data_IF_606128378958
#
_entry.id   IF_606128378958
#
_cell.length_a   1.000
_cell.length_b   1.000
_cell.length_c   1.000
_cell.angle_alpha   90.00
_cell.angle_beta   90.00
_cell.angle_gamma   90.00
#
_symmetry.space_group_name_H-M   'P 1'
#
loop_
_entity.id
_entity.type
_entity.pdbx_description
1 polymer ?
#
# COMPACT_ATOMS: atom_id res chain seq x y z
N UNK A 1 -3.70 -8.17 6.99
CA UNK A 1 -2.66 -7.45 5.65
C UNK A 1 -2.09 -6.45 6.27
N UNK A 2 -0.53 -6.46 6.87
CA UNK A 2 0.41 -5.42 7.61
C UNK A 2 0.69 -4.25 6.25
N UNK A 3 0.67 -3.16 6.14
CA UNK A 3 1.30 -1.90 6.03
C UNK A 3 3.00 -2.48 5.88
N UNK A 4 3.83 -1.64 4.99
CA UNK A 4 5.34 -1.65 5.16
C UNK A 4 5.52 -1.10 6.31
N UNK A 5 5.22 -0.05 6.37
CA UNK A 5 5.35 1.06 7.78
C UNK A 5 5.34 0.08 8.93
N UNK A 6 4.98 -0.95 9.31
CA UNK A 6 4.47 -1.53 10.42
C UNK A 6 5.95 -2.00 10.65
N UNK A 7 6.59 -2.70 9.75
CA UNK A 7 8.33 -2.64 10.36
C UNK A 7 9.31 -1.81 10.98
N UNK A 8 9.40 -0.11 10.10
CA UNK A 8 9.67 0.56 10.72
C UNK A 8 9.12 1.07 11.98
N UNK A 9 8.34 0.34 12.87
CA UNK A 9 7.64 0.67 14.27
C UNK A 9 8.97 -0.31 15.25
N UNK A 10 9.45 -1.23 14.69
CA UNK A 10 10.36 -2.22 15.49
C UNK A 10 11.59 -1.27 15.53
N UNK A 11 12.53 -1.13 16.38
CA UNK A 11 13.87 -1.13 16.16
C UNK A 11 14.98 -2.66 16.08
N UNK A 12 15.71 -2.08 15.61
CA UNK A 12 16.68 -3.37 15.13
C UNK A 12 15.68 -4.85 14.77
N UNK A 13 14.86 -4.56 14.52
CA UNK A 13 14.33 -5.70 13.09
C UNK A 13 15.06 -6.71 12.48
N UNK A 14 15.60 -7.59 12.82
CA UNK A 14 16.56 -8.72 11.99
C UNK A 14 15.85 -9.72 10.84
N UNK A 15 14.25 -9.70 10.89
CA UNK A 15 13.92 -10.80 10.19
C UNK A 15 12.24 -10.24 10.28
N UNK A 16 11.63 -9.94 8.94
CA UNK A 16 10.42 -9.52 8.90
C UNK A 16 9.31 -10.74 9.87
N UNK A 17 9.79 -12.02 9.74
CA UNK A 17 8.84 -13.11 10.01
C UNK A 17 8.93 -13.03 11.31
N UNK A 18 9.30 -12.17 12.81
CA UNK A 18 9.03 -11.88 13.92
C UNK A 18 8.11 -11.27 13.75
N UNK A 19 7.48 -10.28 12.92
CA UNK A 19 6.23 -9.29 12.61
C UNK A 19 5.13 -10.20 12.36
N UNK A 20 5.48 -10.88 11.35
CA UNK A 20 4.24 -12.16 10.80
C UNK A 20 3.77 -13.11 11.72
N UNK A 21 5.21 -13.59 12.13
CA UNK A 21 4.65 -14.99 13.31
C UNK A 21 4.17 -14.36 14.14
N UNK A 22 4.50 -13.38 14.79
CA UNK A 22 3.58 -12.18 15.80
C UNK A 22 2.46 -12.55 15.69
N UNK A 23 2.11 -11.89 14.30
CA UNK A 23 0.49 -11.64 13.93
C UNK A 23 0.18 -12.84 14.22
N UNK A 24 0.09 -13.81 13.80
CA UNK A 24 0.00 -14.79 13.93
C UNK A 24 -0.52 -15.52 15.52
N UNK A 25 0.60 -15.39 16.38
CA UNK A 25 0.08 -15.76 17.71
C UNK A 25 -0.99 -14.78 18.49
N UNK A 26 -1.60 -13.79 17.30
CA UNK A 26 -2.68 -13.13 18.21
C UNK A 26 -3.69 -13.10 17.78
N UNK A 27 -4.11 -14.31 16.63
CA UNK A 27 -5.12 -14.84 15.82
C UNK A 27 -5.10 -14.85 15.03
N UNK A 28 -4.68 -14.49 14.04
CA UNK A 28 -4.95 -14.52 12.92
C UNK A 28 -4.64 -15.32 11.96
N UNK A 29 -5.34 -16.11 11.53
CA UNK A 29 -5.24 -17.31 10.85
C UNK A 29 -4.02 -17.74 10.08
N UNK A 30 -3.83 -16.03 9.03
CA UNK A 30 -3.02 -16.11 7.85
C UNK A 30 -3.01 -14.54 7.94
N UNK A 31 -1.35 -14.35 7.39
CA UNK A 31 -0.36 -13.12 6.89
C UNK A 31 -0.15 -13.47 5.83
N UNK A 32 -0.41 -12.29 5.34
CA UNK A 32 0.25 -11.84 3.52
C UNK A 32 0.75 -9.97 3.33
N UNK A 33 1.69 -9.83 3.45
CA UNK A 33 2.43 -8.71 3.17
C UNK A 33 1.91 -7.66 1.95
N UNK A 34 1.31 -6.60 2.29
CA UNK A 34 1.24 -5.49 1.64
C UNK A 34 2.32 -5.20 0.66
N UNK A 35 3.26 -5.04 1.20
CA UNK A 35 4.59 -4.67 0.49
C UNK A 35 5.00 -5.50 -0.66
N UNK A 36 5.01 -7.18 -0.91
CA UNK A 36 4.82 -7.76 -1.87
C UNK A 36 3.60 -7.65 -3.15
N UNK A 37 2.76 -6.79 -2.79
CA UNK A 37 1.74 -6.22 -3.41
C UNK A 37 2.09 -5.25 -4.18
N UNK A 38 2.78 -4.25 -3.40
CA UNK A 38 3.18 -3.08 -3.93
C UNK A 38 4.40 -3.65 -4.98
N UNK A 39 5.01 -4.41 -4.61
CA UNK A 39 6.22 -4.93 -5.94
C UNK A 39 5.29 -5.09 -7.34
N UNK A 40 4.40 -5.88 -6.91
CA UNK A 40 3.20 -6.58 -8.36
C UNK A 40 2.54 -4.85 -8.82
N UNK A 41 2.09 -3.70 -7.60
CA UNK A 41 2.03 -2.40 -8.70
C UNK A 41 2.69 -1.35 -9.44
N UNK A 42 3.90 -1.76 -8.73
CA UNK A 42 4.79 -1.36 -9.29
C UNK A 42 5.74 -1.92 -10.75
N UNK A 43 5.64 -3.41 -10.45
CA UNK A 43 5.85 -3.47 -11.85
C UNK A 43 4.70 -3.03 -12.95
N UNK A 44 3.72 -3.64 -12.66
CA UNK A 44 2.50 -3.40 -13.27
C UNK A 44 2.23 -1.96 -13.84
N UNK A 45 2.65 -0.86 -13.35
CA UNK A 45 2.89 0.85 -13.53
C UNK A 45 4.02 1.16 -14.35
N UNK A 46 5.36 0.59 -14.58
CA UNK A 46 6.53 -0.16 -15.95
C UNK A 46 5.39 -0.22 -16.56
N UNK A 47 4.99 -1.14 -16.71
CA UNK A 47 4.74 -1.82 -18.07
C UNK A 47 3.87 -0.84 -18.70
N UNK A 48 2.86 -0.20 -18.18
CA UNK A 48 1.50 0.87 -18.42
C UNK A 48 2.39 1.74 -19.12
N UNK A 49 3.28 2.51 -18.09
CA UNK A 49 3.77 3.85 -18.83
C UNK A 49 4.83 3.61 -19.84
N UNK A 50 5.46 2.55 -19.82
CA UNK A 50 6.62 1.62 -21.29
C UNK A 50 5.22 1.54 -22.25
N UNK A 51 4.49 0.85 -22.13
CA UNK A 51 3.34 0.95 -23.32
C UNK A 51 2.88 2.76 -23.60
N UNK A 52 3.31 3.86 -22.86
CA UNK A 52 3.07 4.68 -23.22
C UNK A 52 1.64 5.38 -23.41
N UNK A 53 0.80 4.55 -22.63
CA UNK A 53 -0.79 4.91 -23.03
C UNK A 53 -1.22 5.49 -21.71
N UNK A 54 -0.79 5.90 -21.03
CA UNK A 54 -0.74 6.95 -20.24
C UNK A 54 -0.21 8.48 -20.06
N UNK A 55 -1.37 9.44 -19.44
CA UNK A 55 -1.03 10.70 -19.66
C UNK A 55 -0.09 11.22 -18.29
N UNK A 56 1.45 11.66 -18.83
CA UNK A 56 1.85 12.15 -18.15
C UNK A 56 2.40 13.87 -17.88
N UNK A 57 2.75 13.75 -16.59
CA UNK A 57 2.84 13.35 -15.48
C UNK A 57 1.70 12.29 -15.04
N UNK A 58 2.55 11.04 -14.54
CA UNK A 58 1.39 9.54 -14.13
C UNK A 58 1.71 10.58 -12.84
N UNK A 59 0.16 10.78 -12.21
CA UNK A 59 0.15 10.45 -10.45
C UNK A 59 -0.14 9.28 -9.73
N UNK A 60 0.50 8.97 -8.60
CA UNK A 60 0.48 8.34 -7.92
C UNK A 60 -0.90 8.03 -7.54
N UNK A 61 -1.77 6.35 -7.47
CA UNK A 61 -3.18 6.26 -6.77
C UNK A 61 -2.96 6.00 -5.62
N UNK A 62 -2.00 5.49 -4.98
CA UNK A 62 -1.80 4.93 -3.74
C UNK A 62 -2.42 5.83 -2.47
N UNK A 63 -2.33 7.18 -2.71
CA UNK A 63 -3.12 7.83 -1.21
C UNK A 63 -4.82 8.11 -1.69
N UNK A 64 -5.53 7.39 -1.39
CA UNK A 64 -7.25 7.98 -1.02
C UNK A 64 -7.25 9.54 -0.93
N UNK A 65 -6.94 9.90 0.12
CA UNK A 65 -7.06 11.14 0.21
C UNK A 65 -6.54 12.42 -1.09
N UNK A 66 -5.25 11.88 -1.46
CA UNK A 66 -4.64 12.75 -2.39
C UNK A 66 -5.87 12.02 -3.83
N UNK A 67 -5.86 11.54 -3.77
CA UNK A 67 -7.35 11.02 -5.40
C UNK A 67 -8.62 11.31 -5.42
N UNK A 68 -8.91 11.72 -4.03
CA UNK A 68 -10.17 12.65 -3.76
C UNK A 68 -9.91 13.39 -3.47
N UNK A 69 -8.54 14.22 -3.26
CA UNK A 69 -8.73 15.80 -3.38
C UNK A 69 -8.18 16.31 -5.14
N UNK A 70 -8.20 15.49 -5.66
CA UNK A 70 -7.55 15.28 -7.37
C UNK A 70 -8.99 15.64 -7.96
N UNK A 71 -10.15 14.79 -7.24
CA UNK A 71 -11.42 14.86 -7.70
C UNK A 71 -12.11 15.51 -7.36
N UNK A 72 -12.23 16.20 -6.30
CA UNK A 72 -12.89 17.61 -6.25
C UNK A 72 -12.65 19.15 -6.28
N UNK A 73 -10.79 19.28 -6.78
CA UNK A 73 -10.54 20.34 -6.50
C UNK A 73 -9.60 20.23 -7.86
N UNK A 74 -9.02 19.67 -8.28
CA UNK A 74 -8.43 19.34 -9.97
C UNK A 74 -8.82 18.25 -10.42
N UNK A 75 -10.44 18.54 -10.63
CA UNK A 75 -10.83 17.46 -12.22
C UNK A 75 -10.05 16.96 -13.33
N UNK A 76 -9.48 18.14 -14.19
CA UNK A 76 -9.28 17.98 -14.74
C UNK A 76 -7.19 17.28 -14.80
N UNK A 77 -6.89 17.28 -13.48
CA UNK A 77 -6.10 15.86 -13.43
C UNK A 77 -6.50 14.55 -13.23
N UNK A 78 -7.52 14.25 -13.17
CA UNK A 78 -7.92 12.92 -13.08
C UNK A 78 -7.82 11.67 -13.99
N UNK A 79 -7.12 12.24 -15.91
CA UNK A 79 -6.91 10.85 -16.38
C UNK A 79 -5.30 11.42 -16.20
N UNK A 80 -4.19 12.04 -15.71
CA UNK A 80 -2.89 11.64 -15.22
C UNK A 80 -3.37 10.57 -13.54
N UNK A 81 -4.02 10.09 -12.99
CA UNK A 81 -4.30 9.28 -11.97
C UNK A 81 -4.24 7.88 -12.14
N UNK A 82 -3.02 7.03 -12.00
CA UNK A 82 -2.85 5.93 -12.07
C UNK A 82 -4.17 5.08 -12.19
N UNK A 83 -4.50 4.03 -13.07
CA UNK A 83 -5.56 3.49 -13.31
C UNK A 83 -5.37 1.74 -12.79
N UNK A 84 -4.63 2.48 -11.72
CA UNK A 84 -4.39 0.13 -10.74
C UNK A 84 -5.36 0.85 -9.54
N UNK A 85 -5.32 -0.21 -8.63
CA UNK A 85 -5.92 -0.75 -7.43
C UNK A 85 -4.37 -0.26 -6.80
N UNK A 86 -4.83 0.32 -5.83
CA UNK A 86 -3.66 0.27 -4.46
C UNK A 86 -3.08 -0.97 -4.03
N UNK A 87 -2.12 -0.94 -3.59
CA UNK A 87 -1.09 -2.34 -2.67
C UNK A 87 -2.16 -3.23 -1.81
N UNK A 88 -3.04 -2.40 -1.13
CA UNK A 88 -3.71 -2.85 0.14
C UNK A 88 -4.74 -3.75 -0.92
N UNK A 89 -5.46 -3.03 -1.59
CA UNK A 89 -6.73 -4.15 -2.56
C UNK A 89 -6.32 -4.91 -3.35
N UNK A 90 -5.41 -4.96 -4.03
CA UNK A 90 -4.59 -5.73 -4.61
C UNK A 90 -4.00 -7.24 -3.14
N UNK A 91 -3.14 -6.66 -2.74
CA UNK A 91 -3.23 -7.85 -1.27
C UNK A 91 -4.27 -8.76 -0.84
N UNK A 92 -5.48 -7.34 -0.70
CA UNK A 92 -6.88 -8.07 -0.18
C UNK A 92 -7.55 -9.14 -1.57
N UNK A 93 -7.50 -8.88 -2.61
CA UNK A 93 -8.00 -9.72 -3.65
C UNK A 93 -7.31 -11.25 -3.50
N UNK A 94 -5.59 -10.98 -4.13
CA UNK A 94 -4.56 -11.69 -4.18
C UNK A 94 -5.23 -12.93 -2.10
N UNK A 95 -4.85 -12.17 -1.10
CA UNK A 95 -5.19 -12.82 -0.01
C UNK A 95 -6.76 -13.85 0.73
N UNK A 96 -7.35 -13.08 -0.21
CA UNK A 96 -9.04 -13.67 -0.30
C UNK A 96 -8.89 -14.83 -0.84
N UNK A 97 -8.28 -14.95 -2.55
CA UNK A 97 -8.17 -15.98 -3.44
C UNK A 97 -7.35 -17.21 -2.77
N UNK A 98 -6.48 -16.85 -2.50
CA UNK A 98 -5.48 -18.19 -1.47
C UNK A 98 -6.19 -18.25 -0.73
N UNK A 99 -6.68 -18.06 0.50
CA UNK A 99 -7.23 -18.48 1.65
C UNK A 99 -8.37 -19.36 1.39
N UNK A 100 -9.51 -18.72 0.19
CA UNK A 100 -10.27 -19.90 -0.88
C UNK A 100 -10.15 -21.19 -1.07
N UNK A 101 -8.60 -20.60 -2.10
CA UNK A 101 -7.77 -22.27 -2.32
C UNK A 101 -7.51 -23.39 -1.53
N UNK A 102 -7.01 -22.45 -0.30
CA UNK A 102 -6.49 -23.28 1.00
C UNK A 102 -7.94 -23.88 2.08
N UNK A 103 -8.57 -23.35 2.41
CA UNK A 103 -9.87 -23.95 3.15
C UNK A 103 -10.93 -24.06 2.66
N UNK A 104 -11.21 -24.04 1.24
CA UNK A 104 -12.55 -24.30 0.25
C UNK A 104 -13.28 -23.08 1.06
N UNK A 105 -13.74 -22.41 2.24
CA UNK A 105 -14.33 -21.52 2.61
C UNK A 105 -14.59 -20.16 1.25
N UNK A 106 -16.47 -20.48 1.35
CA UNK A 106 -16.68 -18.97 0.49
C UNK A 106 -15.91 -17.51 0.79
N UNK A 107 -15.99 -16.73 -0.21
CA UNK A 107 -15.29 -14.95 0.43
C UNK A 107 -15.98 -14.80 1.33
N UNK A 108 -17.17 -14.53 1.25
CA UNK A 108 -17.94 -14.09 2.51
C UNK A 108 -17.20 -14.38 4.00
N UNK A 109 -16.63 -15.38 4.04
CA UNK A 109 -16.69 -16.38 5.60
C UNK A 109 -14.96 -16.16 5.65
N UNK A 110 -14.68 -15.25 4.89
CA UNK A 110 -12.77 -14.98 5.03
C UNK A 110 -12.86 -13.49 5.26
N UNK A 111 -12.23 -12.91 6.52
CA UNK A 111 -12.01 -11.76 7.08
C UNK A 111 -10.81 -11.29 6.21
N UNK A 112 -10.73 -10.39 5.94
CA UNK A 112 -9.70 -9.55 5.42
C UNK A 112 -9.11 -7.97 6.06
N UNK A 113 -8.38 -8.11 7.03
CA UNK A 113 -7.88 -6.39 8.21
C UNK A 113 -6.93 -6.23 7.51
N UNK A 114 -6.66 -4.63 6.91
CA UNK A 114 -5.62 -4.25 6.78
C UNK A 114 -5.11 -3.32 8.58
N UNK A 115 -4.16 -3.67 8.85
CA UNK A 115 -3.36 -2.92 9.46
C UNK A 115 -2.39 -1.58 9.14
N UNK A 116 -3.29 -0.43 9.86
CA UNK A 116 -2.17 0.98 8.81
C UNK A 116 -2.17 2.05 9.75
N UNK A 117 -1.29 2.80 9.71
CA UNK A 117 -1.51 4.23 10.55
C UNK A 117 -2.13 5.51 9.59
N UNK A 118 -2.47 4.59 8.51
CA UNK A 118 -3.06 5.70 7.80
C UNK A 118 -5.03 6.14 8.17
N UNK A 119 -5.46 7.52 8.20
CA UNK A 119 -7.11 7.06 8.63
C UNK A 119 -7.77 7.30 6.95
N UNK A 120 -7.08 8.01 6.04
CA UNK A 120 -7.65 7.99 4.72
C UNK A 120 -7.84 6.31 4.48
N UNK A 121 -7.08 5.24 4.85
CA UNK A 121 -7.35 4.09 4.23
C UNK A 121 -8.89 3.29 4.69
N UNK A 122 -9.04 3.80 6.47
CA UNK A 122 -10.33 3.48 6.57
C UNK A 122 -11.16 3.96 5.83
N UNK A 123 -11.41 5.02 5.58
CA UNK A 123 -12.13 5.91 4.47
C UNK A 123 -12.33 5.20 3.17
N UNK A 124 -11.23 4.54 2.92
CA UNK A 124 -11.40 4.14 1.51
C UNK A 124 -11.49 2.90 1.10
N UNK A 125 -11.53 2.33 2.62
CA UNK A 125 -12.40 0.90 2.67
C UNK A 125 -14.22 1.09 2.80
N UNK A 126 -14.37 1.93 3.47
CA UNK A 126 -15.86 2.17 3.67
C UNK A 126 -16.42 2.94 2.64
N UNK A 127 -15.78 3.23 1.44
CA UNK A 127 -16.17 4.24 0.61
C UNK A 127 -15.19 4.18 -0.79
N UNK A 128 -14.85 3.65 -1.00
CA UNK A 128 -13.47 2.92 -2.15
C UNK A 128 -13.77 3.91 -3.84
N UNK A 129 -12.75 4.22 -3.94
CA UNK A 129 -12.99 4.74 -5.39
C UNK A 129 -12.54 3.73 -6.48
N UNK A 130 -13.48 3.77 -7.32
CA UNK A 130 -13.37 3.30 -8.82
C UNK A 130 -13.36 1.70 -8.74
N UNK A 131 -13.83 0.95 -7.48
CA UNK A 131 -14.27 0.18 -7.25
C UNK A 131 -15.71 -0.16 -6.54
N UNK A 132 -16.87 -0.80 -6.61
CA UNK A 132 -18.14 -0.62 -6.25
C UNK A 132 -18.07 -1.17 -4.50
N UNK A 133 -17.09 -2.26 -4.49
CA UNK A 133 -16.89 -2.32 -3.05
C UNK A 133 -15.00 -2.69 -2.76
N UNK A 134 -14.78 -2.66 -1.60
CA UNK A 134 -13.25 -2.76 -1.04
C UNK A 134 -13.20 -4.47 -0.91
N UNK A 135 -12.30 -5.13 -0.55
CA UNK A 135 -11.81 -6.55 -0.11
C UNK A 135 -11.18 -6.74 0.81
N UNK A 136 -11.14 -5.61 1.10
CA UNK A 136 -10.57 -5.43 2.86
C UNK A 136 -12.10 -5.02 3.41
N UNK A 137 -11.91 -5.96 4.85
CA UNK A 137 -13.24 -5.88 5.60
C UNK A 137 -12.86 -4.56 6.75
N UNK A 138 -12.21 -4.50 6.96
CA UNK A 138 -11.81 -3.50 8.19
C UNK A 138 -10.10 -3.57 8.51
N UNK A 139 -10.16 -1.68 9.17
CA UNK A 139 -8.60 -1.56 9.43
C UNK A 139 -8.54 -1.75 10.61
N UNK A 140 -7.12 -1.95 11.01
CA UNK A 140 -6.57 -1.96 12.95
C UNK A 140 -5.26 -0.90 12.79
N UNK A 141 -5.75 0.06 13.68
CA UNK A 141 -4.22 0.79 13.83
C UNK A 141 -3.66 0.20 14.17
N UNK A 142 -2.10 0.69 13.58
CA UNK A 142 -1.12 0.16 14.21
C UNK A 142 -0.72 0.62 15.78
N UNK A 143 -1.31 1.89 16.02
CA UNK A 143 -0.93 2.00 17.15
C UNK A 143 -1.50 1.42 18.26
N UNK A 144 -2.78 0.43 18.02
CA UNK A 144 -3.76 -0.31 18.62
C UNK A 144 -3.16 -1.99 19.02
N UNK A 145 -2.49 -2.37 17.58
CA UNK A 145 -2.01 -3.76 17.54
C UNK A 145 -0.84 -3.67 17.96
N UNK A 146 0.10 -2.64 18.20
CA UNK A 146 1.54 -2.70 18.58
C UNK A 146 1.95 -2.90 19.90
N UNK A 147 0.85 -2.90 20.81
CA UNK A 147 1.72 -2.92 21.87
C UNK A 147 1.64 -4.96 22.95
N UNK A 148 0.25 -4.74 21.77
CA UNK A 148 0.19 -6.38 22.18
C UNK A 148 1.45 -7.21 20.99
N UNK A 149 1.32 -6.53 19.52
CA UNK A 149 2.41 -7.81 18.97
C UNK A 149 3.90 -7.83 19.62
N UNK A 150 4.28 -6.52 19.81
CA UNK A 150 5.38 -6.34 20.65
C UNK A 150 5.54 -7.28 21.72
N UNK A 151 4.34 -7.43 22.58
CA UNK A 151 4.09 -8.56 23.55
C UNK A 151 4.47 -9.58 23.58
N UNK A 152 4.16 -9.95 22.43
CA UNK A 152 3.61 -11.70 21.53
C UNK A 152 5.49 -11.76 20.78
N UNK A 153 5.95 -10.76 20.24
CA UNK A 153 7.05 -11.12 19.81
C UNK A 153 8.56 -11.22 20.57
N UNK A 154 8.67 -10.67 21.58
CA UNK A 154 9.40 -10.77 22.85
C UNK A 154 9.12 -12.18 23.35
N UNK A 155 8.35 -12.97 23.23
CA UNK A 155 8.44 -14.30 23.44
C UNK A 155 8.47 -15.59 22.41
N UNK A 156 9.03 -14.85 21.30
CA UNK A 156 9.42 -15.87 19.97
C UNK A 156 10.35 -16.34 19.90
N UNK A 157 10.94 -17.63 20.01
CA UNK A 157 12.02 -17.92 19.34
C UNK A 157 12.20 -18.50 18.16
N UNK A 158 13.66 -18.28 17.93
CA UNK A 158 13.93 -18.88 16.39
C UNK A 158 12.59 -19.98 15.99
N UNK A 159 12.51 -21.22 16.67
CA UNK A 159 11.73 -21.98 16.16
C UNK A 159 10.02 -22.09 16.08
N UNK A 160 10.02 -20.39 16.71
CA UNK A 160 8.60 -20.79 16.75
C UNK A 160 7.90 -19.78 15.41
N UNK A 161 9.36 -19.12 14.26
CA UNK A 161 9.28 -18.04 13.33
C UNK A 161 8.54 -19.18 11.83
N UNK A 162 7.89 -18.88 11.46
CA UNK A 162 7.28 -19.44 9.99
C UNK A 162 7.63 -18.34 8.73
N UNK A 163 8.18 -19.00 7.86
CA UNK A 163 8.39 -18.28 6.59
C UNK A 163 7.99 -17.70 5.81
N UNK A 164 7.48 -16.53 6.45
CA UNK A 164 6.22 -15.76 5.79
C UNK A 164 6.19 -14.46 4.96
N UNK A 165 7.32 -14.46 4.67
CA UNK A 165 7.96 -12.87 4.53
C UNK A 165 8.44 -13.45 3.05
N UNK A 166 7.61 -12.40 1.74
CA UNK A 166 8.11 -12.70 0.43
C UNK A 166 8.15 -11.97 -0.48
N UNK A 167 8.12 -10.38 0.36
CA UNK A 167 8.56 -9.10 -0.04
C UNK A 167 9.89 -9.06 -0.19
N UNK A 168 10.68 -8.85 -1.69
CA UNK A 168 11.94 -7.89 -1.68
C UNK A 168 12.17 -6.43 -0.68
N UNK A 169 12.95 -6.13 -0.78
CA UNK A 169 13.39 -4.32 -0.38
C UNK A 169 12.82 -3.42 -0.87
N UNK A 170 12.59 -3.74 -2.16
CA UNK A 170 11.85 -2.86 -2.94
C UNK A 170 10.05 -2.59 -2.40
N UNK A 171 9.21 -3.73 -2.12
CA UNK A 171 8.06 -3.70 -1.59
C UNK A 171 8.03 -3.14 0.37
N UNK A 172 8.94 -3.28 1.02
CA UNK A 172 9.40 -2.93 1.92
C UNK A 172 9.79 -1.66 2.32
N UNK A 173 10.66 -0.74 1.21
CA UNK A 173 10.81 0.24 0.85
C UNK A 173 9.72 1.40 0.75
N UNK A 174 8.83 0.56 -0.07
CA UNK A 174 7.95 1.27 -0.73
C UNK A 174 6.80 2.17 0.20
N UNK A 175 6.37 2.23 1.18
CA UNK A 175 6.30 3.02 2.40
C UNK A 175 6.85 4.29 2.68
N UNK A 176 8.00 4.57 2.49
CA UNK A 176 8.99 5.52 2.84
C UNK A 176 8.82 6.48 1.46
N UNK A 177 8.66 7.74 1.85
CA UNK A 177 8.52 9.23 0.81
C UNK A 177 9.31 8.46 -0.06
N UNK A 178 9.47 8.52 -1.75
CA UNK A 178 9.69 8.39 -2.55
C UNK A 178 9.93 6.74 -2.73
N UNK A 179 9.21 5.93 -2.39
CA UNK A 179 9.71 4.48 -2.16
C UNK A 179 8.82 3.79 -3.34
N UNK A 180 7.77 4.63 -3.67
CA UNK A 180 6.94 3.74 -4.93
C UNK A 180 7.83 4.15 -6.18
N UNK A 181 8.05 5.53 -5.98
CA UNK A 181 9.04 6.08 -7.42
C UNK A 181 9.90 5.15 -7.35
N UNK A 182 10.81 5.48 -6.44
CA UNK A 182 11.99 4.89 -6.91
C UNK A 182 11.77 3.30 -7.30
N UNK A 183 10.39 2.62 -6.78
CA UNK A 183 10.86 0.86 -7.23
C UNK A 183 10.51 1.04 -8.85
N UNK A 184 10.32 2.18 -9.34
CA UNK A 184 9.68 2.69 -10.82
C UNK A 184 11.24 2.31 -11.66
N UNK A 185 12.23 2.48 -10.87
CA UNK A 185 13.56 2.27 -11.84
C UNK A 185 13.25 3.22 -12.89
N UNK A 186 12.83 4.74 -12.66
CA UNK A 186 12.72 6.10 -13.57
C UNK A 186 13.97 6.91 -13.25
N UNK A 187 13.91 7.93 -14.03
CA UNK A 187 14.51 9.46 -13.24
C UNK A 187 14.07 10.30 -12.91
N UNK A 188 12.95 10.65 -13.98
CA UNK A 188 11.94 11.80 -13.82
C UNK A 188 10.84 11.84 -13.14
N UNK A 189 11.34 11.53 -11.57
CA UNK A 189 9.97 11.42 -10.74
C UNK A 189 10.00 12.54 -9.76
N UNK A 190 9.05 12.96 -9.55
CA UNK A 190 8.87 13.53 -8.33
C UNK A 190 8.16 12.84 -6.95
N UNK A 191 8.92 13.23 -5.80
CA UNK A 191 7.78 12.36 -4.64
C UNK A 191 8.03 14.15 -3.37
N UNK A 192 6.21 13.98 -2.95
CA UNK A 192 5.64 15.10 -2.28
C UNK A 192 5.18 14.48 -1.22
N UNK A 193 5.59 14.83 0.44
CA UNK A 193 4.37 14.58 1.32
C UNK A 193 4.25 16.07 1.86
N UNK A 194 3.02 15.80 2.70
CA UNK A 194 2.52 17.10 3.37
C UNK A 194 1.42 17.59 2.33
N UNK A 195 0.22 17.74 3.22
CA UNK A 195 -1.12 18.48 2.21
C UNK A 195 -0.50 19.71 1.60
N UNK A 196 0.48 20.68 1.99
CA UNK A 196 0.34 21.54 1.26
C UNK A 196 1.14 21.42 0.13
N UNK A 197 2.55 21.04 0.01
CA UNK A 197 3.31 20.29 -0.92
C UNK A 197 2.62 19.26 -1.70
N UNK A 198 1.47 18.79 -1.81
CA UNK A 198 0.95 18.47 -2.50
C UNK A 198 -0.33 19.13 -3.25
N UNK A 199 -0.73 19.91 -2.56
CA UNK A 199 -1.02 20.89 -2.83
C UNK A 199 -0.49 22.05 -3.93
N UNK A 200 0.66 22.16 -3.27
CA UNK A 200 1.65 23.18 -4.42
C UNK A 200 1.63 22.56 -6.42
N UNK A 201 2.25 20.82 -5.79
CA UNK A 201 2.63 20.28 -6.75
C UNK A 201 1.31 19.92 -7.86
N UNK A 202 0.51 19.98 -7.01
CA UNK A 202 -1.04 19.51 -8.17
C UNK A 202 -1.49 20.88 -9.03
N UNK A 203 -1.54 22.35 -8.07
CA UNK A 203 -1.40 23.55 -8.92
C UNK A 203 -0.22 23.55 -9.98
N UNK A 204 0.84 23.22 -9.94
CA UNK A 204 1.73 23.68 -10.55
C UNK A 204 2.04 22.56 -12.22
N UNK A 205 1.19 21.39 -11.49
CA UNK A 205 0.59 20.66 -12.93
C UNK A 205 -0.10 21.03 -13.84
N UNK A 206 -1.25 21.87 -12.72
CA UNK A 206 -2.71 22.18 -13.93
C UNK A 206 -2.08 23.60 -14.45
N UNK A 207 -1.20 24.14 -14.21
CA UNK A 207 -0.89 25.49 -14.65
C UNK A 207 0.35 24.66 -15.90
N UNK A 208 0.49 23.85 -15.74
CA UNK A 208 1.47 23.55 -16.65
C UNK A 208 3.01 23.88 -16.71
N UNK A 209 3.24 23.78 -15.74
CA UNK A 209 4.67 24.70 -14.68
C UNK A 209 5.63 23.59 -14.33
N UNK A 210 5.04 22.44 -13.93
CA UNK A 210 5.93 21.26 -13.34
C UNK A 210 6.93 20.79 -14.26
N UNK A 211 7.06 20.83 -15.43
CA UNK A 211 8.24 20.47 -16.49
C UNK A 211 8.33 19.05 -16.88
N UNK A 212 9.44 18.26 -17.76
CA UNK A 212 8.69 16.84 -18.13
C UNK A 212 9.30 15.71 -16.78
N UNK A 213 7.92 15.42 -16.00
CA UNK A 213 7.87 14.11 -15.17
C UNK A 213 7.38 13.09 -16.04
N UNK A 214 7.40 11.76 -15.41
CA UNK A 214 7.29 10.81 -15.84
C UNK A 214 6.44 10.43 -15.04
N UNK A 215 6.84 10.43 -13.50
CA UNK A 215 6.13 10.23 -12.54
C UNK A 215 5.64 11.05 -11.32
N UNK A 216 4.69 11.13 -10.21
CA UNK A 216 4.60 11.94 -9.44
C UNK A 216 3.93 10.80 -8.06
N UNK A 217 4.73 11.11 -6.67
CA UNK A 217 4.35 10.35 -5.67
C UNK A 217 3.64 11.37 -4.78
N UNK A 218 2.30 11.48 -3.75
CA UNK A 218 2.00 12.40 -3.57
C UNK A 218 1.24 11.79 -2.41
#
# INVERSE_FOLDING_TARGET
>A
LPAPSLYGQFNNLDDQDYVLSGLKKLGFDDVMEVSGAAELVSEATRRLMDAGTLQRPVISSACPAVVRLIRVRFPDLCDHVLPLLSPMETAARIAKQQAMQKTGLPKEQIGCFFITPCPAKVTDIRMPIGIEKSEVDGAIAISEIFPQLSSRMDKLTPKDLESLSNSGIIGVSWATSGGESSALLKEKYLAADGIENVIRVLEEIEDERIGELDFIEL
#
